data_IF_655386670356
#
_entry.id   IF_655386670356
#
_cell.length_a   1.000
_cell.length_b   1.000
_cell.length_c   1.000
_cell.angle_alpha   90.00
_cell.angle_beta   90.00
_cell.angle_gamma   90.00
#
_symmetry.space_group_name_H-M   'P 1'
#
loop_
_entity.id
_entity.type
_entity.pdbx_description
1 polymer ?
#
# COMPACT_ATOMS: atom_id res chain seq x y z
N UNK A 1 7.67 -6.49 -9.36
CA UNK A 1 6.90 -6.32 -10.25
C UNK A 1 7.70 -5.86 -11.76
N UNK A 2 7.42 -6.28 -12.74
CA UNK A 2 8.47 -5.82 -13.78
C UNK A 2 8.09 -4.67 -15.27
N UNK A 3 8.85 -3.88 -15.03
CA UNK A 3 8.93 -2.83 -16.32
C UNK A 3 8.95 -3.31 -17.69
N UNK A 4 9.09 -4.89 -17.83
CA UNK A 4 9.23 -5.50 -19.34
C UNK A 4 8.00 -6.32 -19.75
N UNK A 5 7.19 -5.67 -20.32
CA UNK A 5 6.29 -6.43 -20.82
C UNK A 5 6.40 -8.23 -21.68
N UNK A 6 7.56 -8.46 -21.63
CA UNK A 6 8.06 -9.62 -22.85
C UNK A 6 8.22 -10.54 -21.02
N UNK A 7 8.72 -9.96 -20.42
CA UNK A 7 8.97 -11.12 -19.00
C UNK A 7 7.69 -12.11 -18.95
N UNK A 8 6.28 -12.13 -18.92
CA UNK A 8 5.53 -13.05 -18.94
C UNK A 8 5.31 -14.07 -19.88
N UNK A 9 5.89 -13.92 -20.93
CA UNK A 9 6.01 -14.36 -22.32
C UNK A 9 6.94 -15.56 -22.15
N UNK A 10 8.20 -15.15 -21.57
CA UNK A 10 9.43 -15.38 -20.87
C UNK A 10 9.37 -16.45 -20.20
N UNK A 11 8.70 -16.35 -18.95
CA UNK A 11 8.15 -16.90 -17.56
C UNK A 11 7.31 -18.02 -18.19
N UNK A 12 6.11 -17.72 -19.78
CA UNK A 12 5.49 -18.85 -19.78
C UNK A 12 6.37 -19.79 -20.27
N UNK A 13 7.20 -19.49 -21.32
CA UNK A 13 8.09 -20.33 -22.19
C UNK A 13 9.04 -21.52 -21.67
N UNK A 14 9.66 -20.96 -20.62
CA UNK A 14 10.43 -21.53 -19.67
C UNK A 14 9.61 -22.06 -18.57
N UNK A 15 8.59 -22.69 -18.76
CA UNK A 15 8.05 -22.83 -17.00
C UNK A 15 8.06 -22.90 -16.19
N UNK A 16 8.21 -21.37 -15.99
CA UNK A 16 8.21 -21.04 -14.59
C UNK A 16 7.32 -20.44 -14.34
N UNK A 17 6.90 -21.09 -12.86
CA UNK A 17 6.12 -20.74 -11.65
C UNK A 17 5.56 -19.20 -11.05
N UNK A 18 6.86 -18.22 -11.41
CA UNK A 18 7.12 -17.05 -11.06
C UNK A 18 6.10 -15.81 -11.64
N UNK A 19 5.29 -15.73 -10.66
CA UNK A 19 3.94 -14.48 -10.79
C UNK A 19 4.43 -13.14 -10.75
N UNK A 20 4.36 -12.36 -11.56
CA UNK A 20 5.24 -10.95 -12.39
C UNK A 20 3.57 -9.87 -11.95
N UNK A 21 3.69 -8.85 -11.25
CA UNK A 21 2.84 -7.94 -11.35
C UNK A 21 3.39 -6.51 -12.56
N UNK A 22 2.85 -6.75 -13.62
CA UNK A 22 2.83 -5.61 -14.63
C UNK A 22 2.71 -4.41 -14.42
N UNK A 23 4.22 -3.20 -14.34
CA UNK A 23 3.74 -2.02 -14.52
C UNK A 23 2.74 -1.10 -15.87
N UNK A 24 1.53 -0.68 -15.59
CA UNK A 24 0.81 0.00 -17.22
C UNK A 24 0.97 1.11 -16.52
N UNK A 25 0.99 2.25 -17.41
CA UNK A 25 1.33 1.97 -19.02
C UNK A 25 3.09 2.02 -18.89
N UNK A 26 3.09 0.52 -20.05
CA UNK A 26 5.11 0.77 -20.47
C UNK A 26 5.58 1.93 -20.35
N UNK A 27 6.12 2.50 -19.44
CA UNK A 27 6.82 3.54 -20.07
C UNK A 27 8.15 3.63 -21.17
N UNK A 28 7.87 3.98 -22.33
CA UNK A 28 9.56 3.94 -23.14
C UNK A 28 10.93 4.55 -22.16
N UNK A 29 11.71 3.35 -22.67
CA UNK A 29 13.04 4.12 -22.00
C UNK A 29 13.62 5.58 -21.76
N UNK A 30 13.24 5.57 -23.68
CA UNK A 30 13.69 7.09 -23.83
C UNK A 30 12.92 8.16 -24.45
N UNK A 31 13.08 9.03 -24.18
CA UNK A 31 12.33 10.58 -24.50
C UNK A 31 12.32 11.38 -23.25
N UNK A 32 11.85 12.26 -23.46
CA UNK A 32 11.46 13.69 -22.31
C UNK A 32 10.38 13.48 -21.14
N UNK A 33 10.19 13.85 -20.18
CA UNK A 33 8.74 13.74 -19.14
C UNK A 33 7.77 13.82 -19.96
N UNK A 34 7.53 15.26 -20.84
CA UNK A 34 6.47 15.17 -21.73
C UNK A 34 6.47 14.18 -22.79
N UNK A 35 7.30 13.80 -23.42
CA UNK A 35 7.12 12.25 -24.56
C UNK A 35 6.24 11.62 -23.86
N UNK A 36 7.27 10.63 -22.47
CA UNK A 36 6.38 9.48 -21.83
C UNK A 36 4.83 10.02 -21.36
N UNK A 37 4.99 11.04 -20.75
CA UNK A 37 2.92 11.36 -20.34
C UNK A 37 2.04 11.24 -21.57
N UNK A 38 2.22 12.16 -23.26
CA UNK A 38 2.22 12.13 -24.21
C UNK A 38 1.49 10.39 -24.41
N UNK A 39 2.75 9.60 -24.39
CA UNK A 39 2.25 8.24 -24.18
C UNK A 39 1.58 7.52 -23.20
N UNK A 40 1.91 8.10 -22.06
CA UNK A 40 1.15 7.09 -20.78
C UNK A 40 -0.08 7.65 -20.86
N UNK A 41 -1.06 8.95 -21.14
CA UNK A 41 -2.28 9.55 -21.12
C UNK A 41 -3.06 8.87 -21.17
N UNK A 42 -2.99 8.20 -22.54
CA UNK A 42 -4.53 7.56 -23.36
C UNK A 42 -4.37 6.18 -22.67
N UNK A 43 -4.01 5.60 -21.81
CA UNK A 43 -3.55 4.05 -20.90
C UNK A 43 -4.13 4.70 -19.78
N UNK A 44 -3.88 5.43 -18.90
CA UNK A 44 -4.40 6.30 -17.72
C UNK A 44 -5.80 6.58 -17.92
N UNK A 45 -6.17 7.20 -18.99
CA UNK A 45 -7.34 7.86 -19.35
C UNK A 45 -8.54 6.29 -19.42
N UNK A 46 -7.70 5.33 -20.25
CA UNK A 46 -8.40 4.01 -21.08
C UNK A 46 -8.86 3.08 -19.55
N UNK A 47 -7.91 2.97 -18.70
CA UNK A 47 -7.60 2.36 -17.68
C UNK A 47 -7.95 2.64 -15.84
N UNK A 48 -8.63 3.27 -15.63
CA UNK A 48 -9.43 3.10 -14.34
C UNK A 48 -8.71 2.19 -13.32
N UNK A 49 -8.38 2.68 -12.33
CA UNK A 49 -7.97 1.26 -11.15
C UNK A 49 -8.19 0.27 -11.03
N UNK A 50 -9.91 -0.20 -10.92
CA UNK A 50 -10.67 -1.53 -10.83
C UNK A 50 -10.47 -2.24 -12.25
N UNK A 51 -10.26 -1.44 -13.29
CA UNK A 51 -10.13 -2.38 -14.82
C UNK A 51 -8.19 -2.85 -14.77
N UNK A 52 -7.46 -2.10 -14.14
CA UNK A 52 -5.97 -2.79 -14.02
C UNK A 52 -5.93 -3.63 -12.89
N UNK A 53 -6.62 -3.58 -11.75
CA UNK A 53 -7.24 -4.75 -11.02
C UNK A 53 -7.57 -5.98 -11.66
N UNK A 54 -8.51 -5.50 -11.89
CA UNK A 54 -9.12 -6.72 -12.90
C UNK A 54 -7.88 -7.23 -13.72
N UNK A 55 -7.62 -7.06 -14.16
CA UNK A 55 -6.61 -7.25 -15.29
C UNK A 55 -5.25 -7.81 -14.89
N UNK A 56 -4.61 -7.20 -13.44
CA UNK A 56 -3.42 -7.94 -12.96
C UNK A 56 -4.27 -9.02 -12.17
N UNK A 57 -5.18 -9.20 -12.10
CA UNK A 57 -5.67 -10.84 -10.90
C UNK A 57 -6.00 -11.94 -12.18
N UNK A 58 -6.52 -11.39 -13.73
CA UNK A 58 -6.66 -12.66 -14.63
C UNK A 58 -5.49 -12.67 -14.68
N UNK A 59 -4.17 -11.96 -15.05
CA UNK A 59 -2.99 -12.02 -15.18
C UNK A 59 -1.82 -13.17 -14.02
N UNK A 60 -2.46 -13.16 -12.91
CA UNK A 60 -2.45 -14.38 -11.82
C UNK A 60 -1.00 -13.27 -11.22
N UNK A 61 -1.36 -12.14 -10.97
CA UNK A 61 -0.30 -10.90 -10.71
C UNK A 61 -0.22 -11.10 -9.30
N UNK A 62 0.53 -10.94 -8.05
CA UNK A 62 0.37 -11.29 -7.12
C UNK A 62 -0.12 -9.87 -6.15
N UNK A 63 0.43 -8.62 -6.89
CA UNK A 63 -0.24 -7.16 -6.22
C UNK A 63 -0.21 -6.34 -7.36
N UNK A 64 -1.28 -5.08 -7.38
CA UNK A 64 -0.81 -3.96 -8.24
C UNK A 64 0.16 -2.91 -8.02
N UNK A 65 1.04 -2.41 -8.62
CA UNK A 65 1.69 -1.24 -8.04
C UNK A 65 0.57 0.09 -8.91
N UNK A 66 0.45 0.44 -8.13
CA UNK A 66 -0.59 2.04 -8.66
C UNK A 66 0.42 3.47 -8.69
N UNK A 67 -0.48 4.38 -9.49
CA UNK A 67 0.05 5.47 -9.32
C UNK A 67 -1.08 6.11 -8.21
N UNK A 68 -0.24 7.58 -7.55
CA UNK A 68 -1.21 8.23 -6.49
C UNK A 68 -2.27 8.84 -7.82
N UNK A 69 -2.36 8.88 -8.65
CA UNK A 69 -3.10 10.02 -9.50
C UNK A 69 -4.16 9.34 -9.73
N UNK A 70 -4.32 7.56 -9.44
CA UNK A 70 -5.81 6.77 -9.34
C UNK A 70 -6.46 7.32 -8.68
N UNK A 71 -6.28 7.41 -7.39
CA UNK A 71 -6.66 7.34 -6.14
C UNK A 71 -6.60 9.15 -5.55
N UNK A 72 -6.04 10.02 -5.47
CA UNK A 72 -5.55 11.81 -5.23
C UNK A 72 -5.81 12.45 -5.96
N UNK A 73 -6.01 13.50 -5.81
CA UNK A 73 -6.21 14.83 -6.61
C UNK A 73 -7.65 14.61 -7.76
N UNK A 74 -7.59 15.74 -8.87
CA UNK A 74 -8.73 15.43 -9.75
C UNK A 74 -8.32 14.31 -10.82
N UNK A 75 -7.05 14.19 -11.16
CA UNK A 75 -7.13 13.32 -12.15
C UNK A 75 -7.44 12.11 -11.96
N UNK A 76 -7.72 11.48 -10.71
CA UNK A 76 -8.77 10.25 -10.56
C UNK A 76 -10.30 10.32 -11.52
N UNK A 77 -10.62 11.29 -11.73
CA UNK A 77 -11.91 11.53 -12.67
C UNK A 77 -11.61 11.37 -13.88
N UNK A 78 -10.28 11.43 -14.40
CA UNK A 78 -10.13 11.29 -16.33
C UNK A 78 -10.56 10.05 -16.63
N UNK A 79 -10.11 9.16 -15.34
CA UNK A 79 -10.30 7.78 -16.22
C UNK A 79 -11.70 7.25 -16.49
N UNK A 80 -11.43 6.49 -17.25
CA UNK A 80 -13.43 5.97 -17.93
C UNK A 80 -13.51 4.66 -17.00
N UNK A 81 -14.63 4.64 -16.31
CA UNK A 81 -15.18 3.21 -15.69
C UNK A 81 -15.24 4.08 -14.65
N UNK A 82 -14.83 3.46 -13.17
CA UNK A 82 -15.44 3.40 -12.24
C UNK A 82 -14.76 3.95 -11.41
N UNK A 83 -14.68 5.51 -10.84
CA UNK A 83 -13.86 6.13 -9.66
C UNK A 83 -13.53 5.97 -8.89
N UNK A 84 -12.30 5.79 -8.29
CA UNK A 84 -12.07 5.53 -7.00
C UNK A 84 -11.35 6.45 -6.00
N UNK A 85 -10.94 5.97 -5.13
CA UNK A 85 -10.24 7.03 -4.29
C UNK A 85 -10.19 6.89 -2.50
N UNK A 86 -9.42 7.83 -2.08
CA UNK A 86 -9.40 7.40 -0.23
C UNK A 86 -9.81 7.59 0.41
N UNK A 87 -10.93 8.34 0.43
CA UNK A 87 -12.00 8.68 0.91
C UNK A 87 -14.03 8.75 1.02
N UNK A 88 -14.23 8.63 1.93
CA UNK A 88 -15.89 8.34 1.56
C UNK A 88 -16.57 7.74 0.61
N UNK A 89 -17.32 7.95 -0.60
CA UNK A 89 -17.98 6.60 -1.39
C UNK A 89 -16.67 6.39 -2.53
N UNK A 90 -15.88 6.99 -2.83
CA UNK A 90 -14.94 6.28 -3.79
C UNK A 90 -13.74 5.29 -2.67
N UNK A 91 -13.45 5.50 -1.36
CA UNK A 91 -13.41 4.34 -0.55
C UNK A 91 -13.73 3.16 -0.64
N UNK A 92 -15.10 3.49 -0.17
CA UNK A 92 -15.96 2.21 -0.40
C UNK A 92 -15.83 1.24 -1.74
N UNK A 93 -16.32 2.33 -2.74
CA UNK A 93 -16.22 1.36 -4.02
C UNK A 93 -14.85 0.95 -4.50
N UNK A 94 -13.50 1.44 -3.61
CA UNK A 94 -12.30 1.06 -3.78
C UNK A 94 -12.32 -0.35 -2.72
N UNK A 95 -12.58 -0.55 -1.70
CA UNK A 95 -12.43 -2.05 -1.17
C UNK A 95 -13.09 -2.46 -1.45
N UNK A 96 -14.44 -2.37 -1.76
CA UNK A 96 -15.19 -3.49 -2.22
C UNK A 96 -14.68 -4.22 -3.75
N UNK A 97 -14.31 -2.95 -4.63
CA UNK A 97 -13.46 -3.65 -5.95
C UNK A 97 -12.50 -5.00 -5.26
N UNK A 98 -11.42 -4.12 -4.88
CA UNK A 98 -10.24 -4.94 -4.27
C UNK A 98 -10.37 -6.22 -3.59
N UNK A 99 -11.34 -6.17 -2.57
CA UNK A 99 -11.41 -6.89 -2.06
C UNK A 99 -9.74 -8.08 -1.52
N UNK A 100 -9.24 -6.88 -0.35
CA UNK A 100 -7.66 -7.85 -0.15
C UNK A 100 -7.23 -7.59 -1.14
N UNK A 101 -6.95 -7.84 -2.77
CA UNK A 101 -5.89 -7.75 -3.51
C UNK A 101 -5.04 -6.51 -2.85
N UNK A 102 -3.71 -7.20 -3.10
CA UNK A 102 -2.95 -6.20 -2.40
C UNK A 102 -2.10 -4.98 -3.73
N UNK A 103 -2.34 -3.57 -3.06
CA UNK A 103 -2.23 -2.58 -3.97
C UNK A 103 -0.86 -1.49 -3.25
N UNK A 104 -0.34 -1.25 -4.39
CA UNK A 104 0.77 -0.46 -3.80
C UNK A 104 1.69 0.51 -4.22
N UNK A 105 1.17 2.02 -3.54
CA UNK A 105 0.65 2.87 -4.07
C UNK A 105 2.14 3.92 -3.98
N UNK A 106 2.46 4.59 -5.48
CA UNK A 106 3.77 5.46 -5.47
C UNK A 106 3.23 6.84 -5.98
N UNK A 107 4.02 7.82 -6.32
CA UNK A 107 4.52 7.82 -5.12
C UNK A 107 3.50 8.00 -3.84
N UNK A 108 3.72 7.48 -2.37
CA UNK A 108 3.10 8.00 -1.46
C UNK A 108 3.73 9.06 -1.06
N UNK A 109 2.65 10.21 -0.90
CA UNK A 109 2.88 11.82 -0.47
C UNK A 109 2.84 11.29 1.19
N UNK A 110 2.96 12.12 1.94
CA UNK A 110 3.55 12.07 3.16
C UNK A 110 1.81 12.71 3.91
N UNK A 111 1.50 13.61 3.11
CA UNK A 111 -0.37 14.69 3.49
C UNK A 111 -1.10 13.40 2.73
N UNK A 112 -0.93 12.43 1.87
CA UNK A 112 -1.85 11.08 2.22
C UNK A 112 -1.39 10.15 2.97
N UNK A 113 -0.51 10.01 3.41
CA UNK A 113 0.25 8.19 3.96
C UNK A 113 -1.13 7.99 4.45
N UNK A 114 -1.57 8.37 5.61
CA UNK A 114 -2.67 8.56 6.52
C UNK A 114 -3.74 7.68 5.79
N UNK A 115 -4.09 8.18 4.90
CA UNK A 115 -5.63 8.05 4.24
C UNK A 115 -4.83 6.26 3.10
N UNK A 116 -4.05 6.28 2.77
CA UNK A 116 -3.30 5.07 2.06
C UNK A 116 -3.48 3.91 2.68
N UNK A 117 -3.23 3.92 4.27
CA UNK A 117 -3.09 2.73 4.88
C UNK A 117 -4.42 2.38 5.41
N UNK A 118 -4.84 3.75 5.74
CA UNK A 118 -6.61 2.97 6.20
C UNK A 118 -7.44 2.64 5.36
N UNK A 119 -7.17 3.34 3.83
CA UNK A 119 -7.72 2.34 2.80
C UNK A 119 -7.57 0.92 2.82
N UNK A 120 -6.38 0.69 3.34
CA UNK A 120 -5.44 -0.66 3.22
C UNK A 120 -4.63 -0.73 2.10
N UNK A 121 -3.76 0.15 1.75
CA UNK A 121 -2.70 0.21 0.76
C UNK A 121 -1.76 0.30 1.55
N UNK A 122 -0.92 -0.63 0.41
CA UNK A 122 0.67 0.22 0.80
C UNK A 122 1.18 0.83 0.26
N UNK A 123 1.70 1.75 1.04
CA UNK A 123 2.61 3.10 0.76
C UNK A 123 4.13 2.89 0.31
N UNK A 124 4.29 3.44 -0.70
CA UNK A 124 5.94 3.72 -1.05
C UNK A 124 5.95 4.91 -0.88
N UNK A 125 7.15 5.12 -0.20
CA UNK A 125 7.06 6.70 0.20
C UNK A 125 8.84 6.59 0.08
N UNK A 126 9.06 8.27 -0.19
CA UNK A 126 10.58 8.72 -0.29
C UNK A 126 11.03 9.16 1.03
N UNK A 127 9.55 9.38 2.15
CA UNK A 127 9.51 10.55 3.40
C UNK A 127 9.68 8.52 4.30
N UNK A 128 10.79 8.57 4.94
CA UNK A 128 11.24 7.67 5.82
C UNK A 128 11.89 8.24 7.24
N UNK A 129 11.74 9.46 7.56
CA UNK A 129 12.54 10.31 8.40
C UNK A 129 11.68 8.96 9.99
N UNK A 130 12.58 8.77 10.32
CA UNK A 130 11.84 8.21 11.84
C UNK A 130 12.10 9.61 12.92
N UNK A 131 11.89 10.21 12.98
CA UNK A 131 12.00 12.00 13.39
C UNK A 131 10.39 13.15 13.00
N UNK A 132 10.05 12.12 11.73
CA UNK A 132 8.47 12.62 12.23
C UNK A 132 7.36 12.24 12.49
N UNK A 133 7.03 12.57 13.22
CA UNK A 133 5.94 12.29 14.09
C UNK A 133 4.40 12.41 14.09
N UNK A 134 4.85 13.67 13.53
CA UNK A 134 3.22 14.00 12.96
C UNK A 134 3.43 14.57 11.80
N UNK A 135 1.84 13.78 10.89
CA UNK A 135 1.61 14.54 9.75
C UNK A 135 1.22 15.67 9.51
N UNK A 136 1.08 16.38 7.86
CA UNK A 136 0.89 17.61 7.56
C UNK A 136 -0.45 17.58 8.01
N UNK A 137 -1.54 16.44 7.86
CA UNK A 137 -2.78 16.59 8.45
C UNK A 137 -3.14 16.41 9.78
N UNK A 138 -2.47 16.83 10.45
CA UNK A 138 -2.25 16.67 12.23
C UNK A 138 -2.51 15.60 12.67
N UNK A 139 -2.56 14.35 12.02
CA UNK A 139 -2.19 13.33 12.51
C UNK A 139 -0.96 12.43 13.26
N UNK A 140 -0.77 11.61 14.12
CA UNK A 140 0.39 10.76 14.40
C UNK A 140 0.64 9.70 13.68
N UNK A 141 2.00 10.18 13.16
CA UNK A 141 2.72 9.01 11.99
C UNK A 141 3.39 7.59 12.90
N UNK A 142 2.33 6.93 12.60
CA UNK A 142 3.26 5.08 13.33
C UNK A 142 3.48 4.55 12.08
N UNK A 143 5.15 4.71 11.50
CA UNK A 143 5.80 3.74 10.61
C UNK A 143 5.61 2.56 10.54
N UNK A 144 4.70 1.72 11.40
CA UNK A 144 5.25 0.61 11.61
C UNK A 144 4.02 -0.25 11.59
N UNK A 145 2.78 0.02 10.93
CA UNK A 145 1.51 -0.59 10.85
C UNK A 145 1.29 -2.05 10.22
N UNK A 146 1.99 -2.73 9.94
CA UNK A 146 2.42 -4.13 9.99
C UNK A 146 2.95 -4.96 10.48
N UNK A 147 4.40 -4.31 10.72
CA UNK A 147 5.41 -4.92 11.83
C UNK A 147 5.63 -4.55 13.10
N UNK A 148 4.69 -3.32 13.31
CA UNK A 148 4.31 -3.37 15.32
C UNK A 148 3.16 -3.08 14.81
N UNK A 149 1.78 -4.13 14.75
CA UNK A 149 0.62 -3.29 14.87
C UNK A 149 0.11 -3.10 15.69
N UNK A 150 -0.94 -1.32 15.82
CA UNK A 150 -2.10 -1.49 16.56
C UNK A 150 -3.30 -1.60 16.91
N UNK A 151 -3.61 -2.23 17.77
CA UNK A 151 -4.93 -2.57 17.76
C UNK A 151 -5.85 -1.25 18.05
N UNK A 152 -7.34 -1.05 17.97
CA UNK A 152 -8.07 -0.18 17.97
C UNK A 152 -8.42 0.72 18.89
N UNK A 153 -8.14 0.41 19.98
CA UNK A 153 -7.97 1.29 21.13
C UNK A 153 -6.56 1.86 21.03
N UNK A 154 -6.13 1.23 20.72
CA UNK A 154 -4.20 2.05 21.27
C UNK A 154 -4.56 2.84 20.16
N UNK A 155 -5.19 2.83 19.14
CA UNK A 155 -5.04 3.61 17.96
C UNK A 155 -5.86 5.09 17.92
N UNK A 156 -6.58 4.70 18.81
CA UNK A 156 -7.56 5.96 19.06
C UNK A 156 -6.96 6.82 20.33
N UNK A 157 -6.19 6.33 21.16
CA UNK A 157 -5.90 6.54 22.34
C UNK A 157 -4.15 7.67 21.40
N UNK A 158 -3.47 6.71 20.45
CA UNK A 158 -3.04 7.83 19.68
C UNK A 158 -3.25 8.73 18.74
N UNK A 159 -4.69 8.27 18.15
CA UNK A 159 -5.08 9.72 17.54
C UNK A 159 -5.76 10.85 18.18
N UNK A 160 -6.28 10.40 19.92
CA UNK A 160 -6.67 11.53 20.18
C UNK A 160 -5.52 12.38 20.99
N UNK A 161 -3.75 11.55 21.01
CA UNK A 161 -2.89 12.86 21.41
C UNK A 161 -2.98 14.03 20.80
N UNK A 162 -2.73 15.60 21.43
CA UNK A 162 -2.64 16.22 21.01
C UNK A 162 -0.91 16.08 20.27
N UNK A 163 -0.60 17.26 19.05
CA UNK A 163 0.24 17.38 18.09
C UNK A 163 1.93 17.77 18.96
N UNK A 164 1.75 18.47 20.23
CA UNK A 164 3.14 18.31 20.96
C UNK A 164 3.34 17.18 21.67
N UNK A 165 2.30 15.95 21.90
CA UNK A 165 2.76 14.91 22.43
C UNK A 165 3.23 13.75 22.05
N UNK A 166 2.89 13.92 20.60
CA UNK A 166 3.23 12.77 19.40
C UNK A 166 4.25 11.49 19.45
N UNK A 167 5.17 12.63 19.34
CA UNK A 167 6.66 12.10 20.18
C UNK A 167 7.24 11.11 21.02
N UNK A 168 6.49 11.62 22.02
CA UNK A 168 6.50 10.86 23.38
C UNK A 168 5.51 9.87 23.37
N UNK A 169 4.24 10.08 22.90
CA UNK A 169 3.34 8.87 22.54
C UNK A 169 3.92 8.02 21.69
N UNK A 170 4.53 8.06 20.03
CA UNK A 170 5.23 7.19 19.63
C UNK A 170 6.14 6.53 20.27
N UNK A 171 7.37 6.94 20.93
CA UNK A 171 8.13 6.61 21.54
C UNK A 171 7.90 5.34 22.34
N UNK A 172 6.99 6.05 23.78
CA UNK A 172 6.30 5.24 24.83
C UNK A 172 5.59 3.27 24.02
N UNK A 173 4.78 3.36 22.83
CA UNK A 173 4.18 2.95 22.22
C UNK A 173 5.14 2.11 21.39
N UNK A 174 6.26 2.49 21.15
CA UNK A 174 7.10 1.10 20.47
C UNK A 174 8.20 0.72 20.86
N UNK A 175 8.24 1.10 22.53
CA UNK A 175 8.35 0.10 23.40
C UNK A 175 7.64 -0.76 24.37
N UNK A 176 5.94 -0.34 23.84
CA UNK A 176 4.85 -1.20 25.04
C UNK A 176 4.31 -2.09 23.83
N UNK A 177 4.28 -1.68 22.65
CA UNK A 177 3.43 -2.77 21.90
C UNK A 177 5.17 -3.75 21.15
N UNK A 178 3.96 -5.16 20.82
CA UNK A 178 4.96 -5.98 21.13
C UNK A 178 5.11 -6.35 19.52
N UNK A 179 6.11 -6.12 18.84
CA UNK A 179 6.03 -6.51 16.87
C UNK A 179 5.48 -7.82 17.07
N UNK A 180 5.29 -7.77 15.43
CA UNK A 180 4.60 -9.00 15.09
C UNK A 180 5.73 -10.46 14.86
N UNK A 181 6.63 -10.11 15.05
CA UNK A 181 7.83 -11.68 15.33
C UNK A 181 7.00 -12.22 16.51
N UNK A 182 7.35 -11.11 18.09
CA UNK A 182 6.62 -11.56 18.83
C UNK A 182 5.15 -11.90 19.69
N UNK A 183 4.41 -11.78 18.29
CA UNK A 183 3.27 -11.88 18.85
C UNK A 183 2.75 -13.81 19.04
N UNK A 184 1.66 -14.05 19.49
CA UNK A 184 1.63 -15.20 19.97
C UNK A 184 0.12 -15.56 18.04
N UNK A 185 0.26 -16.98 18.18
CA UNK A 185 -1.01 -17.12 16.83
C UNK A 185 -2.28 -16.69 17.05
N UNK A 186 -2.38 -16.55 18.51
CA UNK A 186 -3.78 -15.98 18.55
C UNK A 186 -3.74 -14.59 18.52
N UNK A 187 -2.85 -13.93 18.93
CA UNK A 187 -2.67 -12.49 18.52
C UNK A 187 -2.94 -11.89 16.94
N UNK A 188 -1.69 -12.85 15.93
CA UNK A 188 -1.60 -12.70 15.01
C UNK A 188 -3.01 -13.01 14.60
N UNK A 189 -3.64 -14.00 14.90
CA UNK A 189 -5.55 -14.43 14.10
C UNK A 189 -6.04 -13.28 14.56
N UNK A 190 -5.99 -12.57 15.19
CA UNK A 190 -6.95 -11.36 15.96
C UNK A 190 -6.49 -10.29 15.34
N UNK A 191 -5.61 -9.79 14.73
CA UNK A 191 -5.16 -8.78 13.71
C UNK A 191 -5.32 -9.09 12.36
N UNK A 192 -4.94 -10.36 12.17
CA UNK A 192 -5.70 -10.83 10.75
C UNK A 192 -7.42 -10.77 10.23
N UNK A 193 -7.92 -11.43 11.34
CA UNK A 193 -9.57 -10.92 11.09
C UNK A 193 -9.68 -9.66 10.97
N UNK A 194 -9.48 -8.76 11.59
CA UNK A 194 -9.65 -7.67 11.84
C UNK A 194 -9.48 -6.81 10.76
N UNK A 195 -8.06 -7.01 10.31
CA UNK A 195 -7.54 -6.14 8.89
C UNK A 195 -8.89 -6.90 7.63
N UNK A 196 -8.87 -8.30 7.62
CA UNK A 196 -9.82 -8.93 6.94
C UNK A 196 -11.30 -8.46 6.69
N UNK A 197 -11.89 -8.16 7.95
CA UNK A 197 -13.04 -7.57 8.02
C UNK A 197 -13.14 -6.00 7.76
N UNK A 198 -11.87 -4.89 8.19
CA UNK A 198 -11.93 -3.79 7.58
C UNK A 198 -11.97 -3.58 6.95
N UNK A 199 -11.27 -4.16 5.64
CA UNK A 199 -10.80 -4.00 4.13
C UNK A 199 -11.49 -5.20 3.42
N UNK A 200 -12.77 -5.75 3.55
CA UNK A 200 -13.29 -7.53 2.98
C UNK A 200 -12.06 -7.86 2.03
N UNK A 201 -11.21 -8.40 2.72
CA UNK A 201 -10.69 -9.67 2.59
C UNK A 201 -11.00 -11.14 1.95
N UNK A 202 -11.08 -11.09 0.87
CA UNK A 202 -11.97 -12.58 0.13
C UNK A 202 -11.40 -13.81 0.62
N UNK A 203 -10.26 -13.50 0.74
CA UNK A 203 -9.63 -15.20 1.33
C UNK A 203 -10.41 -15.34 2.77
N UNK A 204 -10.05 -16.75 3.19
CA UNK A 204 -10.28 -17.31 4.24
C UNK A 204 -8.73 -17.06 5.50
N UNK A 205 -9.81 -16.42 6.83
CA UNK A 205 -8.69 -16.51 7.94
C UNK A 205 -7.75 -17.56 7.86
N UNK A 206 -7.93 -18.80 7.74
CA UNK A 206 -7.06 -20.39 7.51
C UNK A 206 -6.47 -20.22 6.30
N UNK A 207 -6.91 -19.43 5.42
CA UNK A 207 -5.78 -19.96 4.29
C UNK A 207 -4.61 -18.30 4.82
N UNK A 208 -5.28 -17.10 5.20
CA UNK A 208 -4.12 -16.17 5.53
C UNK A 208 -2.91 -16.74 6.97
N UNK A 209 -3.84 -17.25 7.96
CA UNK A 209 -2.36 -17.93 8.53
C UNK A 209 -2.08 -19.21 8.35
N UNK A 210 -2.11 -19.98 7.55
CA UNK A 210 -1.39 -20.52 6.73
C UNK A 210 0.15 -20.11 6.49
N UNK A 211 -0.44 -18.97 5.90
CA UNK A 211 0.77 -18.02 5.21
C UNK A 211 1.68 -16.88 6.31
N UNK A 212 1.00 -16.87 7.17
CA UNK A 212 1.71 -16.29 8.55
C UNK A 212 2.35 -16.55 9.61
N UNK A 213 3.48 -16.11 9.97
CA UNK A 213 4.07 -16.97 11.37
C UNK A 213 4.78 -15.56 11.39
N UNK A 214 6.03 -15.70 12.50
CA UNK A 214 6.75 -14.69 12.99
C UNK A 214 7.96 -13.94 11.90
N UNK A 215 8.00 -14.68 10.92
CA UNK A 215 8.69 -14.45 10.01
C UNK A 215 7.67 -13.41 8.68
N UNK A 216 6.58 -14.03 8.57
CA UNK A 216 5.70 -14.00 7.47
C UNK A 216 4.03 -13.55 7.81
N UNK A 217 4.04 -12.21 6.67
CA UNK A 217 2.59 -11.46 6.74
C UNK A 217 2.04 -12.20 5.63
N UNK A 218 0.57 -12.15 5.20
CA UNK A 218 0.13 -11.89 4.18
C UNK A 218 0.15 -10.77 3.54
N UNK A 219 0.11 -10.98 2.44
CA UNK A 219 0.64 -10.03 1.29
C UNK A 219 -0.65 -8.54 1.11
N UNK A 220 -1.60 -9.51 1.73
CA UNK A 220 -2.99 -8.04 1.72
C UNK A 220 -2.32 -7.29 2.95
N UNK A 221 -1.61 -7.79 3.81
CA UNK A 221 -1.43 -6.36 4.96
C UNK A 221 -0.94 -5.32 4.64
N UNK A 222 -1.29 -4.17 4.92
CA UNK A 222 -1.01 -2.71 4.23
C UNK A 222 0.74 -2.36 5.50
N UNK A 223 1.57 -1.95 4.76
CA UNK A 223 2.94 -1.60 4.89
C UNK A 223 3.51 -0.21 4.08
N UNK A 224 4.12 0.40 4.93
CA UNK A 224 5.00 1.75 4.86
C UNK A 224 6.29 1.43 3.77
N UNK A 225 6.85 1.45 2.56
CA UNK A 225 7.81 0.76 2.22
C UNK A 225 8.87 1.52 1.54
N UNK A 226 10.14 2.04 2.09
CA UNK A 226 11.02 2.77 1.09
C UNK A 226 11.10 2.67 -0.23
N UNK A 227 11.51 3.93 -0.71
CA UNK A 227 11.87 3.82 -2.47
C UNK A 227 13.08 4.21 -2.10
N UNK A 228 13.84 2.96 -3.29
CA UNK A 228 15.23 2.86 -3.21
C UNK A 228 15.86 4.55 -3.48
N UNK A 229 16.78 4.74 -2.03
CA UNK A 229 17.71 5.89 -1.74
C UNK A 229 16.33 6.79 -0.71
N UNK A 230 15.45 6.73 -0.20
CA UNK A 230 14.64 6.80 1.04
C UNK A 230 15.77 6.71 2.35
N UNK A 231 16.19 7.14 2.72
CA UNK A 231 16.93 7.42 4.28
C UNK A 231 18.61 8.07 3.99
N UNK A 232 19.33 7.91 2.61
CA UNK A 232 20.47 8.51 2.69
C UNK A 232 20.56 9.84 2.98
N UNK A 233 19.59 10.71 3.50
CA UNK A 233 19.78 11.91 3.19
C UNK A 233 19.87 12.14 5.11
N UNK A 234 19.88 11.07 5.39
CA UNK A 234 19.90 11.02 7.34
C UNK A 234 21.73 10.70 7.67
N UNK A 235 22.02 10.56 6.79
CA UNK A 235 23.61 9.42 7.02
C UNK A 235 24.57 10.47 6.53
N UNK A 236 24.40 11.76 6.38
CA UNK A 236 25.60 12.63 6.16
C UNK A 236 25.36 14.09 7.26
N UNK A 237 25.61 14.15 8.37
CA UNK A 237 25.65 15.26 9.01
C UNK A 237 26.40 14.74 10.33
#
# INVERSE_FOLDING_TARGET
>A
YSFEPRLLKAAAGTGSELRFARLVPYLRPWGSSFVKRVFASPYFIGLSLPRLMSMQRKAGAPMLPAALDYLDGSKRHFTIGTTVGLHGRHLTNLTRKRKGFPVYVWPAHIRVERAILDAGLTAISDDLSPELHTLPTGEPRWLRPATQPLDDEIRAQLDATPEDGHADAIRRLQREVAPWSELSDTERRGFIESWRKRWIWERSLDSLMSEASESSMPWEVSRIIGHRGAGRTYGAG
#
